data_IF_785770417748
#
_entry.id   IF_785770417748
#
_cell.length_a   1.000
_cell.length_b   1.000
_cell.length_c   1.000
_cell.angle_alpha   90.00
_cell.angle_beta   90.00
_cell.angle_gamma   90.00
#
_symmetry.space_group_name_H-M   'P 1'
#
loop_
_entity.id
_entity.type
_entity.pdbx_description
1 polymer ?
#
# COMPACT_ATOMS: atom_id res chain seq x y z
N UNK A 1 -4.72 65.97 -58.39
CA UNK A 1 -3.58 66.98 -57.54
C UNK A 1 -3.59 66.75 -56.12
N UNK A 2 -2.42 66.69 -55.54
CA UNK A 2 -2.14 66.76 -54.29
C UNK A 2 -2.23 65.35 -53.30
N UNK A 3 -0.93 64.58 -53.73
CA UNK A 3 -0.73 63.93 -51.76
C UNK A 3 0.17 64.78 -51.01
N UNK A 4 0.75 64.50 -50.41
CA UNK A 4 1.24 63.14 -49.42
C UNK A 4 0.69 63.12 -47.82
N UNK A 5 1.41 61.50 -47.31
CA UNK A 5 2.35 60.83 -46.32
C UNK A 5 0.99 61.08 -44.91
N UNK A 6 1.79 59.62 -44.81
CA UNK A 6 1.87 58.70 -43.21
C UNK A 6 0.99 58.34 -42.17
N UNK A 7 1.41 57.58 -41.46
CA UNK A 7 0.84 56.87 -39.91
C UNK A 7 -0.41 56.82 -40.18
N UNK A 8 -0.74 56.20 -39.25
CA UNK A 8 -0.96 54.86 -37.89
C UNK A 8 -1.84 54.10 -38.32
N UNK A 9 -1.23 52.64 -37.61
CA UNK A 9 -2.19 51.73 -37.35
C UNK A 9 -3.05 51.14 -36.47
N UNK A 10 -4.04 50.29 -36.43
CA UNK A 10 -4.73 49.73 -34.78
C UNK A 10 -6.26 50.41 -34.61
N UNK A 11 -6.78 49.54 -35.20
CA UNK A 11 -8.27 49.32 -34.37
C UNK A 11 -7.90 47.98 -33.45
N UNK A 12 -8.34 48.31 -32.36
CA UNK A 12 -8.72 47.16 -31.63
C UNK A 12 -9.97 46.97 -31.54
N UNK A 13 -10.24 45.38 -32.26
CA UNK A 13 -11.37 44.39 -32.03
C UNK A 13 -10.63 43.52 -31.18
N UNK A 14 -11.35 43.15 -29.99
CA UNK A 14 -11.39 41.23 -30.00
C UNK A 14 -10.31 40.37 -29.77
N UNK A 15 -9.67 39.94 -28.62
CA UNK A 15 -9.42 38.46 -28.79
C UNK A 15 -9.08 38.27 -26.80
N UNK A 16 -9.88 37.48 -26.30
CA UNK A 16 -9.33 36.83 -25.37
C UNK A 16 -8.35 35.44 -26.17
N UNK A 17 -7.38 35.74 -26.57
CA UNK A 17 -6.66 34.70 -27.05
C UNK A 17 -6.30 34.37 -25.62
N UNK A 18 -5.63 32.29 -26.06
CA UNK A 18 -5.02 31.32 -25.48
C UNK A 18 -3.73 32.16 -25.25
N UNK A 19 -3.44 32.26 -24.00
CA UNK A 19 -2.04 33.00 -23.55
C UNK A 19 -1.30 32.54 -24.43
N UNK A 20 -0.15 33.47 -25.14
CA UNK A 20 0.18 33.48 -26.06
C UNK A 20 1.16 32.86 -25.34
N UNK A 21 1.80 31.46 -25.49
CA UNK A 21 3.58 31.52 -25.73
C UNK A 21 4.64 32.57 -25.11
N UNK A 22 4.18 33.20 -24.13
CA UNK A 22 5.15 34.32 -23.65
C UNK A 22 6.60 33.01 -23.23
N UNK A 23 6.92 33.11 -24.10
CA UNK A 23 8.62 32.25 -24.20
C UNK A 23 9.84 32.74 -23.08
N UNK A 24 9.14 33.76 -21.65
CA UNK A 24 9.76 34.15 -20.75
C UNK A 24 9.25 33.50 -19.16
N UNK A 25 8.16 33.29 -19.27
CA UNK A 25 7.67 32.65 -18.13
C UNK A 25 8.45 31.06 -17.27
N UNK A 26 9.10 30.94 -16.72
CA UNK A 26 10.37 29.49 -16.41
C UNK A 26 9.18 28.65 -16.34
N UNK A 27 8.12 28.56 -15.54
CA UNK A 27 7.22 27.67 -15.42
C UNK A 27 6.65 27.32 -16.73
N UNK A 28 6.48 27.87 -18.01
CA UNK A 28 6.20 27.56 -19.01
C UNK A 28 7.26 27.06 -19.63
N UNK A 29 8.55 27.69 -19.36
CA UNK A 29 9.96 27.42 -20.39
C UNK A 29 9.90 25.99 -19.96
N UNK A 30 10.13 25.74 -18.50
CA UNK A 30 10.57 23.85 -17.91
C UNK A 30 9.49 23.14 -18.36
N UNK A 31 7.78 23.75 -17.93
CA UNK A 31 7.35 22.91 -18.93
C UNK A 31 7.11 22.97 -20.00
N UNK A 32 7.62 23.32 -21.12
CA UNK A 32 7.12 23.79 -22.71
C UNK A 32 8.49 24.10 -23.41
N UNK A 33 9.53 24.36 -23.17
CA UNK A 33 10.47 24.07 -24.54
C UNK A 33 11.93 24.18 -24.41
N UNK A 34 13.24 23.67 -24.62
CA UNK A 34 14.37 22.80 -25.02
C UNK A 34 14.96 24.86 -24.59
N UNK A 35 16.01 25.11 -23.95
CA UNK A 35 17.55 25.41 -23.73
C UNK A 35 17.75 25.23 -22.01
N UNK A 36 19.37 25.07 -21.71
CA UNK A 36 19.76 25.40 -20.74
C UNK A 36 19.40 26.76 -19.62
N UNK A 37 18.37 26.88 -18.73
CA UNK A 37 18.58 27.57 -17.72
C UNK A 37 20.02 27.89 -17.14
N UNK A 38 20.52 29.30 -17.38
CA UNK A 38 21.41 29.74 -16.85
C UNK A 38 21.44 29.95 -15.04
N UNK A 39 21.27 29.67 -14.18
CA UNK A 39 21.42 30.17 -12.96
C UNK A 39 21.93 31.41 -12.71
N UNK A 40 20.84 32.40 -13.15
CA UNK A 40 20.75 33.86 -12.61
C UNK A 40 20.65 34.04 -11.16
N UNK A 41 21.29 34.63 -10.41
CA UNK A 41 21.32 34.74 -8.51
C UNK A 41 20.39 35.93 -8.01
N UNK A 42 19.53 36.54 -9.63
CA UNK A 42 18.58 37.52 -9.37
C UNK A 42 17.42 36.81 -9.88
N UNK A 43 16.21 37.23 -8.90
CA UNK A 43 14.59 36.91 -9.09
C UNK A 43 14.34 37.68 -9.31
N UNK A 44 14.28 38.10 -10.87
CA UNK A 44 13.11 39.16 -11.58
C UNK A 44 12.57 38.47 -12.82
N UNK A 45 12.05 37.57 -12.44
CA UNK A 45 11.36 36.32 -13.40
C UNK A 45 9.97 36.65 -13.31
N UNK A 46 9.10 36.91 -14.31
CA UNK A 46 7.47 37.17 -13.99
C UNK A 46 7.58 35.98 -14.42
N UNK A 47 6.61 35.75 -14.25
CA UNK A 47 5.77 34.25 -14.34
C UNK A 47 4.37 34.54 -14.33
N UNK A 48 3.30 33.88 -14.70
CA UNK A 48 2.11 33.62 -15.19
C UNK A 48 1.12 33.09 -13.51
N UNK A 49 0.23 34.30 -13.25
CA UNK A 49 -0.06 34.13 -11.73
C UNK A 49 -0.99 33.31 -11.61
N UNK A 50 -1.38 32.62 -12.40
CA UNK A 50 -2.17 30.89 -12.25
C UNK A 50 -0.39 29.99 -12.22
N UNK A 51 0.48 30.14 -13.05
CA UNK A 51 1.52 28.64 -13.06
C UNK A 51 1.81 28.86 -11.60
N UNK A 52 1.86 30.22 -11.28
CA UNK A 52 2.73 30.38 -9.74
C UNK A 52 2.07 29.82 -8.67
N UNK A 53 0.43 30.05 -9.11
CA UNK A 53 -0.96 30.26 -7.91
C UNK A 53 -0.95 28.18 -7.51
N UNK A 54 -0.35 27.45 -8.80
CA UNK A 54 -0.58 26.22 -8.76
C UNK A 54 0.22 25.47 -7.81
N UNK A 55 1.38 26.22 -8.11
CA UNK A 55 2.69 25.39 -7.29
C UNK A 55 2.97 25.67 -6.04
N UNK A 56 2.14 27.00 -6.02
CA UNK A 56 2.01 27.37 -4.15
C UNK A 56 0.70 26.44 -3.82
N UNK A 57 -0.29 26.08 -4.51
CA UNK A 57 -1.28 25.13 -3.08
C UNK A 57 -0.85 23.50 -3.45
N UNK A 58 0.51 23.58 -3.84
CA UNK A 58 1.15 22.29 -4.02
C UNK A 58 1.95 22.05 -2.23
N UNK A 59 3.11 23.43 -2.41
CA UNK A 59 3.54 23.37 -1.25
C UNK A 59 2.89 23.51 0.24
N UNK A 60 1.53 23.24 0.20
CA UNK A 60 1.08 23.96 1.60
C UNK A 60 1.86 22.66 2.69
N UNK A 61 2.17 21.42 2.43
CA UNK A 61 2.63 20.54 3.06
C UNK A 61 3.95 21.22 3.68
N UNK A 62 3.87 21.95 5.08
CA UNK A 62 4.41 22.09 5.96
C UNK A 62 5.96 22.67 5.75
N UNK A 63 6.57 22.98 4.59
CA UNK A 63 7.72 23.21 4.65
C UNK A 63 8.12 25.09 4.06
N UNK A 64 9.03 25.59 4.44
CA UNK A 64 9.06 26.86 4.40
C UNK A 64 8.72 27.50 2.78
N UNK A 65 8.13 28.59 3.30
CA UNK A 65 7.82 29.32 1.41
C UNK A 65 9.04 29.87 0.92
N UNK A 66 9.82 29.03 0.46
CA UNK A 66 10.35 29.32 -0.55
C UNK A 66 10.18 29.55 -2.46
N UNK A 67 10.93 30.39 -2.55
CA UNK A 67 10.72 30.16 -4.44
C UNK A 67 11.32 29.20 -4.97
N UNK A 68 10.30 28.55 -5.76
CA UNK A 68 11.22 27.45 -6.91
C UNK A 68 12.46 27.70 -7.25
N UNK A 69 12.41 28.73 -7.83
CA UNK A 69 13.44 28.75 -8.81
C UNK A 69 14.75 29.57 -8.12
N UNK A 70 14.52 30.40 -7.05
CA UNK A 70 15.65 31.07 -6.53
C UNK A 70 15.56 30.99 -4.83
N UNK A 71 14.86 29.90 -4.69
CA UNK A 71 15.00 29.26 -3.22
C UNK A 71 15.02 31.10 -1.82
N UNK A 72 14.83 32.04 -2.67
CA UNK A 72 14.50 33.36 -1.10
C UNK A 72 12.85 33.08 -0.62
N UNK A 73 12.75 33.38 0.72
CA UNK A 73 12.07 33.22 1.77
C UNK A 73 11.25 34.90 0.90
N UNK A 74 9.65 33.87 0.90
CA UNK A 74 8.74 35.15 0.66
C UNK A 74 8.10 35.91 1.23
N UNK A 75 8.69 35.98 2.55
CA UNK A 75 8.53 37.75 3.15
C UNK A 75 8.94 38.81 3.08
N UNK A 76 10.13 38.65 2.04
CA UNK A 76 10.90 40.08 1.38
C UNK A 76 10.40 40.12 0.27
N UNK A 77 9.51 38.97 -1.07
CA UNK A 77 8.82 39.56 -1.97
C UNK A 77 7.67 40.45 -1.70
N UNK A 78 6.67 40.49 -0.81
CA UNK A 78 5.42 40.86 -0.40
C UNK A 78 5.70 42.59 -0.04
N UNK A 79 6.96 42.99 -0.03
CA UNK A 79 7.19 44.20 0.73
C UNK A 79 7.49 44.80 -0.55
N UNK A 80 7.53 44.56 -1.66
CA UNK A 80 8.03 45.30 -3.10
C UNK A 80 6.87 45.05 -3.70
N UNK A 81 6.24 44.85 -3.82
CA UNK A 81 4.93 44.37 -4.79
C UNK A 81 3.76 45.55 -3.99
N UNK A 82 3.57 46.32 -3.08
CA UNK A 82 2.71 47.29 -3.02
C UNK A 82 1.35 46.80 -3.38
N UNK A 83 0.72 46.01 -2.45
CA UNK A 83 -0.85 45.35 -1.89
C UNK A 83 -1.69 47.04 -2.34
N UNK A 84 -2.59 47.38 -2.86
CA UNK A 84 -3.60 47.88 -2.67
C UNK A 84 -4.90 46.95 -3.37
N UNK A 85 -5.57 47.13 -2.57
CA UNK A 85 -6.94 46.32 -2.68
C UNK A 85 -7.99 47.07 -3.73
N UNK A 86 -8.68 46.54 -4.53
CA UNK A 86 -10.05 46.92 -4.92
C UNK A 86 -10.85 46.18 -5.79
N UNK A 87 -12.09 45.52 -5.55
CA UNK A 87 -13.26 44.98 -5.76
C UNK A 87 -13.79 45.46 -7.40
N UNK A 88 -14.36 44.66 -8.19
CA UNK A 88 -15.61 44.82 -8.01
C UNK A 88 -16.04 42.96 -9.95
N UNK A 89 -16.36 41.85 -8.92
CA UNK A 89 -17.05 41.37 -9.89
C UNK A 89 -18.38 42.07 -10.27
N UNK A 90 -19.23 41.43 -11.47
CA UNK A 90 -20.05 40.85 -11.66
C UNK A 90 -20.38 40.06 -13.25
N UNK A 91 -20.59 39.42 -14.34
CA UNK A 91 -21.43 38.68 -14.74
C UNK A 91 -20.83 39.15 -16.26
N UNK A 92 -20.74 37.38 -16.42
CA UNK A 92 -21.17 36.87 -17.68
C UNK A 92 -20.75 35.38 -17.61
N UNK A 93 -21.56 34.17 -17.35
CA UNK A 93 -20.90 33.18 -17.23
C UNK A 93 -21.17 32.16 -18.95
N UNK A 94 -20.23 32.22 -19.62
CA UNK A 94 -20.55 30.89 -20.68
C UNK A 94 -21.12 29.60 -20.52
N UNK A 95 -21.88 28.87 -21.35
CA UNK A 95 -22.48 27.73 -21.29
C UNK A 95 -21.47 26.87 -20.80
N UNK A 96 -22.19 26.09 -20.28
CA UNK A 96 -20.85 24.79 -19.56
C UNK A 96 -20.58 23.62 -20.72
N UNK A 97 -20.92 23.85 -21.27
CA UNK A 97 -20.03 22.80 -22.88
C UNK A 97 -18.81 23.13 -23.25
N UNK A 98 -18.86 24.38 -23.35
CA UNK A 98 -17.48 25.32 -24.04
C UNK A 98 -16.41 25.06 -22.73
N UNK A 99 -16.50 25.08 -21.56
CA UNK A 99 -15.37 25.08 -20.47
C UNK A 99 -14.82 24.02 -20.74
N UNK A 100 -16.42 22.52 -20.43
CA UNK A 100 -15.20 21.31 -20.51
C UNK A 100 -14.69 20.84 -21.78
N UNK A 101 -14.89 21.60 -23.21
CA UNK A 101 -13.61 21.05 -24.52
C UNK A 101 -12.63 21.84 -24.23
N UNK A 102 -12.74 23.10 -23.52
CA UNK A 102 -10.96 23.86 -23.36
C UNK A 102 -10.55 23.04 -22.38
N UNK A 103 -10.87 22.50 -21.02
CA UNK A 103 -10.53 21.49 -20.18
C UNK A 103 -10.22 20.53 -20.92
N UNK A 104 -10.51 19.60 -21.83
CA UNK A 104 -9.99 18.33 -22.25
C UNK A 104 -9.12 18.65 -22.86
N UNK A 105 -8.92 19.96 -23.81
CA UNK A 105 -7.75 19.77 -24.48
C UNK A 105 -6.79 20.12 -23.93
N UNK A 106 -6.42 21.19 -23.32
CA UNK A 106 -5.25 21.57 -22.08
C UNK A 106 -4.96 20.21 -21.56
N UNK A 107 -5.82 19.62 -20.84
CA UNK A 107 -5.08 18.33 -20.08
C UNK A 107 -4.61 17.38 -21.29
N UNK A 108 -5.02 17.44 -22.17
CA UNK A 108 -4.38 16.26 -23.41
C UNK A 108 -3.30 16.51 -24.02
N UNK A 109 -3.34 18.01 -23.68
CA UNK A 109 -1.86 18.92 -24.06
C UNK A 109 -0.70 18.58 -23.21
N UNK A 110 -0.78 18.85 -21.86
CA UNK A 110 -0.30 18.60 -20.72
C UNK A 110 0.35 17.18 -20.40
N UNK A 111 -0.71 16.03 -20.53
CA UNK A 111 -0.54 14.57 -20.83
C UNK A 111 0.86 14.50 -21.82
N UNK A 112 0.72 14.62 -23.03
CA UNK A 112 1.86 14.73 -24.26
C UNK A 112 2.89 15.30 -23.74
N UNK A 113 3.13 16.60 -23.43
CA UNK A 113 3.75 17.14 -22.95
C UNK A 113 5.08 16.54 -21.89
N UNK A 114 4.08 16.32 -20.66
CA UNK A 114 4.95 15.59 -19.87
C UNK A 114 5.57 13.94 -20.45
N UNK A 115 5.04 13.75 -21.02
CA UNK A 115 5.00 11.83 -21.50
C UNK A 115 6.41 12.27 -22.59
N UNK A 116 6.64 13.48 -23.68
CA UNK A 116 7.68 13.38 -23.69
C UNK A 116 8.78 13.64 -23.47
N UNK A 117 9.05 15.00 -22.63
CA UNK A 117 9.94 15.24 -21.58
C UNK A 117 10.11 14.04 -20.64
N UNK A 118 9.26 12.90 -20.27
CA UNK A 118 10.06 12.27 -19.36
C UNK A 118 10.59 11.33 -20.24
N UNK A 119 9.70 10.36 -21.12
CA UNK A 119 10.49 9.65 -22.55
C UNK A 119 12.30 10.45 -22.67
N UNK A 120 12.30 11.90 -23.15
CA UNK A 120 13.68 12.35 -23.45
C UNK A 120 14.75 12.23 -21.69
N UNK A 121 13.85 12.15 -21.14
CA UNK A 121 14.95 12.60 -19.51
C UNK A 121 15.36 10.62 -19.21
N UNK A 122 14.17 9.84 -19.85
CA UNK A 122 14.51 8.27 -19.20
C UNK A 122 15.81 7.90 -20.94
N UNK A 123 15.91 8.26 -21.98
CA UNK A 123 16.81 8.02 -23.07
C UNK A 123 17.81 8.39 -22.84
N UNK A 124 18.62 9.55 -21.96
CA UNK A 124 19.39 10.30 -22.01
C UNK A 124 19.72 9.95 -20.51
N UNK A 125 19.13 9.11 -19.43
CA UNK A 125 19.79 8.82 -18.51
C UNK A 125 19.82 10.16 -17.35
N UNK A 126 19.18 11.16 -17.70
CA UNK A 126 18.85 12.17 -16.58
C UNK A 126 17.54 11.78 -15.75
N UNK A 127 17.89 10.54 -14.93
CA UNK A 127 17.23 10.03 -13.73
C UNK A 127 17.19 11.20 -12.48
N UNK A 128 17.88 12.35 -12.65
CA UNK A 128 17.15 13.39 -11.01
C UNK A 128 15.80 14.03 -12.29
N UNK A 129 16.18 14.20 -13.38
CA UNK A 129 15.16 15.15 -13.79
C UNK A 129 14.08 14.19 -13.73
N UNK A 130 13.84 12.88 -14.14
CA UNK A 130 13.12 11.75 -14.90
C UNK A 130 11.95 11.94 -13.15
N UNK A 131 12.91 11.98 -12.13
CA UNK A 131 12.21 11.98 -10.58
C UNK A 131 11.66 12.96 -10.12
N UNK A 132 11.93 14.52 -10.86
CA UNK A 132 11.15 15.21 -10.58
C UNK A 132 10.23 15.26 -11.66
N UNK A 133 10.07 14.88 -12.54
CA UNK A 133 8.92 15.07 -13.20
C UNK A 133 7.81 14.20 -13.43
N UNK A 134 8.28 12.56 -12.55
CA UNK A 134 6.86 11.95 -11.82
C UNK A 134 6.54 12.67 -10.36
N UNK A 135 6.94 13.58 -9.86
CA UNK A 135 6.18 14.35 -8.71
C UNK A 135 5.68 15.66 -9.50
N UNK A 136 5.69 15.87 -11.00
CA UNK A 136 4.87 17.02 -11.12
C UNK A 136 3.80 15.68 -11.65
N UNK A 137 3.90 14.65 -12.37
CA UNK A 137 3.21 13.85 -12.91
C UNK A 137 1.96 13.46 -12.05
N UNK A 138 2.37 12.96 -10.81
CA UNK A 138 1.74 12.73 -9.51
C UNK A 138 1.01 13.89 -8.94
N UNK A 139 1.85 14.89 -9.12
CA UNK A 139 1.04 16.11 -7.99
C UNK A 139 -0.09 17.09 -9.41
N UNK A 140 0.03 16.74 -10.53
CA UNK A 140 -0.56 17.55 -11.92
C UNK A 140 -2.04 16.15 -11.52
N UNK A 141 -1.97 14.78 -11.25
CA UNK A 141 -2.73 13.95 -11.50
C UNK A 141 -2.77 13.79 -13.28
N UNK A 142 -1.73 14.48 -13.97
CA UNK A 142 -1.58 13.93 -15.72
C UNK A 142 -1.41 11.99 -15.88
N UNK A 143 -2.41 11.86 -16.14
CA UNK A 143 -2.47 10.90 -16.76
C UNK A 143 -0.82 10.46 -18.33
N UNK A 144 0.26 9.30 -18.50
CA UNK A 144 0.55 9.40 -19.33
C UNK A 144 0.11 8.62 -20.37
N UNK A 145 0.97 9.10 -21.82
CA UNK A 145 0.69 8.82 -23.27
C UNK A 145 1.26 7.18 -22.77
N UNK A 146 0.47 6.03 -23.79
CA UNK A 146 0.72 4.62 -23.50
C UNK A 146 2.25 4.19 -23.70
N UNK A 147 2.24 4.89 -24.82
CA UNK A 147 3.91 4.96 -25.06
C UNK A 147 5.30 5.19 -24.13
N UNK A 148 4.76 5.36 -23.47
CA UNK A 148 5.92 5.99 -22.13
C UNK A 148 6.05 4.50 -21.27
N UNK A 149 4.80 3.62 -20.93
CA UNK A 149 4.97 2.46 -20.32
C UNK A 149 5.77 1.69 -20.91
N UNK A 150 5.97 1.87 -22.10
CA UNK A 150 7.16 0.80 -23.07
C UNK A 150 8.45 1.29 -22.95
N UNK A 151 8.84 2.43 -22.90
CA UNK A 151 10.15 3.07 -22.67
C UNK A 151 10.38 2.97 -21.02
N UNK A 152 9.69 3.03 -20.02
CA UNK A 152 9.52 2.47 -19.08
C UNK A 152 10.03 1.21 -18.47
N UNK A 153 9.39 0.49 -19.23
CA UNK A 153 9.48 -1.23 -19.08
C UNK A 153 11.16 -1.26 -19.88
N UNK A 154 11.69 -1.01 -20.91
CA UNK A 154 12.53 -1.03 -21.41
C UNK A 154 14.01 -0.38 -20.63
N UNK A 155 13.87 0.85 -20.34
CA UNK A 155 14.92 1.12 -19.07
C UNK A 155 14.89 0.39 -17.85
N UNK A 156 13.87 -0.20 -17.10
CA UNK A 156 13.76 -1.34 -16.07
C UNK A 156 14.60 -2.35 -16.55
N UNK A 157 14.50 -2.59 -17.39
CA UNK A 157 15.49 -4.16 -18.76
C UNK A 157 16.53 -3.52 -18.70
N UNK A 158 16.93 -3.05 -19.24
CA UNK A 158 18.58 -2.22 -19.37
C UNK A 158 18.97 -2.28 -17.65
N UNK A 159 18.13 -1.49 -17.04
CA UNK A 159 19.46 -1.34 -15.47
C UNK A 159 19.06 -2.82 -14.96
N UNK A 160 18.43 -3.55 -15.55
CA UNK A 160 18.05 -5.15 -14.00
C UNK A 160 19.12 -5.94 -15.43
N UNK A 161 19.28 -5.54 -16.69
CA UNK A 161 20.61 -6.42 -17.08
C UNK A 161 21.71 -6.23 -16.75
N UNK A 162 22.06 -4.80 -17.03
CA UNK A 162 23.50 -3.83 -16.38
C UNK A 162 23.01 -4.53 -14.81
N UNK A 163 22.73 -5.03 -13.94
CA UNK A 163 22.81 -5.28 -12.61
C UNK A 163 23.01 -3.73 -11.94
N UNK A 164 22.33 -2.98 -12.52
CA UNK A 164 22.16 -0.96 -11.97
C UNK A 164 21.09 -1.31 -11.09
N UNK A 165 21.61 -1.90 -10.14
CA UNK A 165 20.10 -1.58 -8.67
C UNK A 165 19.38 -0.32 -8.50
N UNK A 166 20.27 0.75 -8.14
CA UNK A 166 20.09 1.93 -8.04
C UNK A 166 19.44 2.70 -9.28
N UNK A 167 19.70 2.52 -10.39
CA UNK A 167 18.91 3.09 -11.39
C UNK A 167 17.48 2.09 -11.51
N UNK A 168 17.58 0.68 -11.46
CA UNK A 168 16.04 -0.18 -11.36
C UNK A 168 15.45 0.34 -9.80
N UNK A 169 15.44 1.09 -8.99
CA UNK A 169 14.74 1.40 -8.13
C UNK A 169 14.46 3.04 -8.42
N UNK A 170 15.15 3.48 -8.55
CA UNK A 170 14.61 5.07 -9.01
C UNK A 170 13.69 4.75 -10.05
N UNK A 171 14.26 3.93 -11.47
CA UNK A 171 12.96 3.38 -11.83
C UNK A 171 11.56 2.83 -11.30
N UNK A 172 11.71 1.99 -10.67
CA UNK A 172 10.39 1.70 -10.19
C UNK A 172 9.58 2.64 -9.26
N UNK A 173 10.40 3.66 -8.32
CA UNK A 173 9.77 4.67 -7.96
C UNK A 173 9.16 5.33 -9.11
N UNK A 174 9.62 5.91 -9.70
CA UNK A 174 8.84 6.53 -11.72
C UNK A 174 7.72 6.00 -11.75
N UNK A 175 7.97 4.67 -11.95
CA UNK A 175 6.68 3.46 -12.55
C UNK A 175 5.49 4.03 -11.42
N UNK A 176 5.72 3.74 -10.12
CA UNK A 176 5.13 3.68 -9.53
C UNK A 176 4.66 5.04 -9.00
N UNK A 177 5.09 6.40 -8.96
CA UNK A 177 4.48 7.53 -8.82
C UNK A 177 4.20 8.09 -10.11
N UNK A 178 4.17 7.24 -11.31
CA UNK A 178 3.38 8.30 -12.39
C UNK A 178 2.41 7.17 -12.70
N UNK A 179 1.86 6.04 -12.17
CA UNK A 179 0.89 4.79 -12.33
C UNK A 179 1.04 4.03 -13.61
N UNK A 180 1.95 4.39 -14.29
CA UNK A 180 2.53 3.39 -15.01
C UNK A 180 2.84 1.81 -14.66
N UNK A 181 2.31 1.19 -16.04
CA UNK A 181 2.10 -0.16 -15.67
C UNK A 181 3.28 -0.99 -16.40
N UNK A 182 3.89 -2.04 -15.91
CA UNK A 182 5.09 -2.74 -16.81
C UNK A 182 4.46 -3.96 -18.07
N UNK A 183 5.14 -3.80 -18.76
CA UNK A 183 4.82 -4.61 -20.21
C UNK A 183 5.06 -6.00 -19.50
N UNK A 184 4.52 -7.02 -20.43
CA UNK A 184 4.46 -8.43 -20.19
C UNK A 184 6.01 -8.83 -20.19
N UNK A 185 6.76 -8.26 -21.01
CA UNK A 185 8.26 -8.74 -21.59
C UNK A 185 9.29 -7.76 -20.31
N UNK A 186 9.10 -6.51 -19.51
CA UNK A 186 9.32 -6.64 -18.45
C UNK A 186 9.09 -7.28 -17.27
N UNK A 187 7.83 -7.52 -17.26
CA UNK A 187 7.75 -8.50 -16.07
C UNK A 187 7.86 -10.16 -15.86
N UNK A 188 8.50 -10.55 -17.35
CA UNK A 188 9.00 -11.90 -17.60
C UNK A 188 10.55 -11.70 -17.27
N UNK A 189 11.35 -10.60 -17.47
CA UNK A 189 12.36 -10.46 -17.43
C UNK A 189 12.56 -10.21 -15.55
N UNK A 190 11.33 -9.91 -14.62
CA UNK A 190 11.51 -9.80 -13.12
C UNK A 190 11.50 -11.29 -12.84
N UNK A 191 10.42 -12.40 -13.47
CA UNK A 191 10.30 -13.40 -13.12
C UNK A 191 12.04 -13.93 -13.35
N UNK A 192 12.31 -13.85 -14.28
CA UNK A 192 13.40 -15.26 -14.60
C UNK A 192 14.73 -14.51 -13.62
N UNK A 193 14.43 -13.20 -13.51
CA UNK A 193 15.95 -12.27 -12.44
C UNK A 193 15.79 -12.84 -11.22
N UNK A 194 13.84 -13.25 -10.90
CA UNK A 194 13.99 -13.83 -9.41
C UNK A 194 14.12 -14.89 -9.44
N UNK A 195 14.06 -16.06 -10.45
CA UNK A 195 13.76 -17.46 -10.62
C UNK A 195 15.84 -17.59 -10.14
N UNK A 196 16.70 -16.53 -11.21
CA UNK A 196 17.67 -16.99 -10.87
C UNK A 196 18.43 -16.20 -9.91
N UNK A 197 18.08 -15.66 -8.90
CA UNK A 197 18.12 -15.15 -7.53
C UNK A 197 18.20 -16.24 -6.71
N UNK A 198 16.73 -16.84 -6.94
CA UNK A 198 16.64 -17.97 -5.70
C UNK A 198 17.43 -19.15 -6.22
N UNK A 199 17.66 -19.60 -7.40
CA UNK A 199 18.58 -20.64 -7.83
C UNK A 199 20.11 -20.59 -7.29
N UNK A 200 20.50 -19.58 -7.46
CA UNK A 200 21.73 -19.18 -6.76
C UNK A 200 21.93 -18.95 -5.43
N UNK A 201 20.71 -18.90 -5.03
CA UNK A 201 20.93 -18.27 -3.22
C UNK A 201 21.44 -16.97 -2.55
N UNK A 202 20.89 -16.41 -4.04
CA UNK A 202 21.23 -14.60 -3.67
C UNK A 202 20.29 -14.28 -3.39
N UNK A 203 20.29 -14.12 -1.95
CA UNK A 203 18.96 -13.43 -1.14
C UNK A 203 19.00 -11.90 -1.02
N UNK A 204 20.32 -11.38 -1.39
CA UNK A 204 20.29 -9.96 -1.52
C UNK A 204 19.40 -9.13 -2.94
N UNK A 205 19.80 -10.18 -3.53
CA UNK A 205 19.55 -9.62 -4.97
C UNK A 205 17.72 -9.93 -5.23
N UNK A 206 17.22 -11.36 -4.69
CA UNK A 206 16.18 -11.68 -4.44
C UNK A 206 15.42 -10.24 -3.61
N UNK A 207 15.90 -9.60 -2.33
CA UNK A 207 15.07 -8.67 -2.01
C UNK A 207 15.16 -7.54 -2.58
N UNK A 208 16.18 -7.21 -3.72
CA UNK A 208 16.24 -6.05 -4.03
C UNK A 208 14.79 -6.16 -5.27
N UNK A 209 14.96 -7.57 -5.87
CA UNK A 209 14.27 -7.69 -7.38
C UNK A 209 12.59 -7.56 -6.57
N UNK A 210 12.54 -8.12 -5.55
CA UNK A 210 11.24 -8.33 -4.39
C UNK A 210 10.61 -6.89 -4.03
N UNK A 211 11.34 -6.14 -3.90
CA UNK A 211 11.14 -4.34 -3.81
C UNK A 211 10.66 -3.71 -5.40
N UNK A 212 11.37 -4.31 -6.41
CA UNK A 212 11.42 -3.83 -7.53
C UNK A 212 9.60 -4.00 -7.74
N UNK A 213 9.53 -5.08 -7.69
CA UNK A 213 8.15 -6.09 -8.22
C UNK A 213 7.29 -5.44 -7.43
N UNK A 214 7.51 -5.33 -5.95
CA UNK A 214 6.21 -4.86 -5.06
C UNK A 214 5.86 -3.51 -5.48
N UNK A 215 6.76 -2.64 -5.79
CA UNK A 215 6.89 -1.14 -6.19
C UNK A 215 6.36 -0.84 -7.68
N UNK A 216 6.27 -1.50 -8.58
CA UNK A 216 6.15 -1.35 -9.85
C UNK A 216 4.26 -2.22 -10.26
N UNK A 217 4.06 -3.15 -9.16
CA UNK A 217 2.80 -3.81 -8.66
C UNK A 217 3.54 -5.03 -10.48
N UNK A 218 4.34 -5.55 -10.25
CA UNK A 218 4.80 -6.69 -11.63
C UNK A 218 3.94 -7.51 -11.11
N UNK A 219 3.16 -8.31 -12.04
CA UNK A 219 2.62 -9.79 -11.79
C UNK A 219 3.31 -10.82 -12.21
N UNK A 220 4.17 -11.48 -11.07
CA UNK A 220 4.88 -12.78 -11.92
C UNK A 220 3.80 -13.42 -12.37
N UNK A 221 4.54 -14.31 -13.18
CA UNK A 221 4.30 -15.73 -13.78
C UNK A 221 4.39 -16.96 -13.07
N UNK A 222 3.28 -18.11 -13.50
CA UNK A 222 3.56 -19.72 -13.29
C UNK A 222 4.94 -20.62 -12.45
N UNK A 223 6.01 -19.98 -13.27
CA UNK A 223 7.22 -20.63 -13.16
C UNK A 223 7.84 -20.07 -11.81
N UNK A 224 7.94 -19.18 -11.67
CA UNK A 224 8.59 -18.28 -10.21
C UNK A 224 7.68 -18.87 -8.92
N UNK A 225 6.20 -18.63 -9.20
CA UNK A 225 5.58 -18.79 -8.10
C UNK A 225 5.97 -20.14 -7.53
N UNK A 226 5.58 -21.26 -8.55
CA UNK A 226 5.95 -22.67 -8.06
C UNK A 226 7.21 -22.53 -7.39
N UNK A 227 8.50 -22.01 -8.46
CA UNK A 227 9.76 -22.11 -7.42
C UNK A 227 9.81 -21.66 -6.07
N UNK A 228 9.19 -20.20 -5.97
CA UNK A 228 9.19 -19.89 -4.52
C UNK A 228 8.63 -20.82 -3.22
N UNK A 229 7.34 -21.59 -4.18
CA UNK A 229 6.58 -22.68 -3.27
C UNK A 229 7.44 -24.10 -2.74
N UNK A 230 8.29 -24.51 -3.89
CA UNK A 230 9.34 -25.71 -3.71
C UNK A 230 9.92 -25.08 -2.95
N UNK A 231 11.03 -24.21 -2.92
CA UNK A 231 12.07 -23.90 -2.09
C UNK A 231 11.20 -23.50 -0.61
N UNK A 232 10.35 -23.39 -0.61
CA UNK A 232 9.74 -22.64 1.14
C UNK A 232 9.73 -23.59 1.28
N UNK A 233 9.03 -25.16 0.96
CA UNK A 233 8.68 -26.56 1.08
C UNK A 233 10.14 -27.41 1.37
N UNK A 234 11.52 -26.51 1.13
CA UNK A 234 12.32 -27.45 0.67
C UNK A 234 13.04 -26.78 1.83
N UNK A 235 13.10 -25.66 2.20
CA UNK A 235 13.75 -24.79 3.68
C UNK A 235 12.66 -25.18 4.98
N UNK A 236 11.76 -25.89 4.98
CA UNK A 236 10.63 -26.03 5.80
C UNK A 236 10.65 -27.44 6.06
N UNK A 237 11.23 -28.26 5.17
CA UNK A 237 11.67 -29.79 5.11
C UNK A 237 13.19 -29.95 6.12
N UNK A 238 14.02 -29.26 5.68
CA UNK A 238 15.05 -29.27 6.45
C UNK A 238 15.17 -28.30 7.52
N UNK A 239 14.14 -27.93 8.50
CA UNK A 239 14.23 -26.98 9.30
C UNK A 239 15.09 -25.93 9.14
N UNK A 240 15.72 -25.14 8.11
CA UNK A 240 15.78 -23.93 7.93
C UNK A 240 14.63 -22.33 8.33
N UNK A 241 14.65 -22.46 9.09
CA UNK A 241 13.64 -21.46 9.40
C UNK A 241 14.11 -19.78 9.30
N UNK A 242 15.01 -19.77 9.65
CA UNK A 242 15.85 -18.42 8.52
C UNK A 242 15.44 -17.88 7.21
N UNK A 243 15.71 -19.22 6.46
CA UNK A 243 15.67 -18.91 5.15
C UNK A 243 14.10 -18.90 4.68
N UNK A 244 12.99 -19.89 4.94
CA UNK A 244 11.67 -19.90 5.18
C UNK A 244 11.32 -18.20 5.75
N UNK A 245 11.71 -17.85 6.75
CA UNK A 245 11.41 -16.39 7.28
C UNK A 245 11.59 -15.50 5.81
N UNK A 246 13.13 -15.81 5.29
CA UNK A 246 13.15 -14.78 3.85
C UNK A 246 11.98 -15.19 2.75
N UNK A 247 12.12 -16.08 2.52
CA UNK A 247 11.40 -16.84 1.71
C UNK A 247 9.61 -15.93 1.72
N UNK A 248 8.96 -15.94 3.08
CA UNK A 248 7.99 -15.36 3.21
C UNK A 248 7.95 -13.63 2.93
N UNK A 249 8.81 -13.25 3.23
CA UNK A 249 9.02 -11.84 2.98
C UNK A 249 8.90 -11.39 1.39
N UNK A 250 9.54 -12.34 0.50
CA UNK A 250 9.72 -12.64 -1.14
C UNK A 250 8.15 -12.99 -1.19
N UNK A 251 7.92 -13.88 -0.87
CA UNK A 251 6.20 -14.13 -1.36
C UNK A 251 5.26 -12.93 -1.20
N UNK A 252 5.48 -12.38 0.14
CA UNK A 252 4.48 -11.18 1.10
C UNK A 252 4.65 -10.31 -0.29
N UNK A 253 6.12 -9.43 -0.89
CA UNK A 253 6.53 -8.40 -1.58
C UNK A 253 6.05 -8.69 -2.61
N UNK A 254 6.08 -10.33 -3.88
CA UNK A 254 5.89 -10.16 -4.71
C UNK A 254 4.40 -10.49 -4.86
N UNK A 255 3.57 -10.52 -3.86
CA UNK A 255 2.05 -10.90 -4.27
C UNK A 255 1.98 -12.21 -4.67
N UNK A 256 2.62 -13.11 -4.69
CA UNK A 256 2.41 -14.67 -4.73
C UNK A 256 1.42 -15.25 -3.78
N UNK A 257 0.86 -15.91 -4.30
CA UNK A 257 -0.18 -17.12 -3.55
C UNK A 257 0.70 -18.20 -3.12
N UNK A 258 0.44 -18.64 -2.19
CA UNK A 258 0.73 -20.09 -1.44
C UNK A 258 0.39 -21.46 -2.16
N UNK A 259 0.64 -22.39 -2.85
CA UNK A 259 0.29 -23.33 -3.70
C UNK A 259 0.05 -24.58 -2.57
N UNK A 260 -1.26 -24.78 -2.72
CA UNK A 260 -1.91 -26.14 -2.29
C UNK A 260 -0.91 -27.08 -1.01
N UNK A 261 0.84 -27.29 -2.08
CA UNK A 261 1.73 -27.83 -1.52
C UNK A 261 2.02 -27.50 -0.40
N UNK A 262 2.02 -25.94 -0.57
CA UNK A 262 2.88 -25.44 0.82
C UNK A 262 1.58 -25.17 1.63
N UNK A 263 0.77 -25.09 1.59
CA UNK A 263 -0.36 -25.15 2.84
C UNK A 263 -0.52 -26.32 3.28
N UNK A 264 -0.37 -27.51 2.59
CA UNK A 264 0.19 -29.03 3.06
C UNK A 264 1.56 -28.70 4.32
N UNK A 265 2.19 -29.03 3.43
CA UNK A 265 3.83 -28.92 4.47
C UNK A 265 3.37 -28.14 5.76
N UNK A 266 2.60 -26.60 5.74
CA UNK A 266 2.74 -25.76 6.58
C UNK A 266 1.86 -26.12 8.22
N UNK A 267 0.49 -27.24 7.52
CA UNK A 267 -0.05 -27.40 7.91
C UNK A 267 0.09 -28.76 8.61
N UNK A 268 1.02 -29.91 7.88
CA UNK A 268 1.70 -30.96 8.84
C UNK A 268 2.83 -30.95 10.01
N UNK A 269 3.21 -29.63 9.54
CA UNK A 269 4.29 -29.21 10.49
C UNK A 269 3.76 -28.04 11.65
N UNK A 270 2.91 -27.63 11.66
CA UNK A 270 1.93 -27.41 12.53
C UNK A 270 1.70 -28.26 13.56
N UNK A 271 0.97 -29.21 12.88
CA UNK A 271 0.24 -30.42 13.60
C UNK A 271 1.21 -31.00 14.18
N UNK A 272 2.68 -31.51 14.04
CA UNK A 272 3.64 -31.36 14.25
C UNK A 272 4.24 -31.34 15.44
N UNK A 273 4.24 -29.96 15.18
CA UNK A 273 4.68 -28.89 16.34
C UNK A 273 3.53 -28.79 17.53
N UNK A 274 2.63 -29.08 17.55
CA UNK A 274 1.69 -29.31 18.47
C UNK A 274 1.68 -30.39 19.11
N UNK A 275 1.95 -31.56 18.69
CA UNK A 275 1.34 -32.61 18.86
C UNK A 275 2.95 -32.87 20.23
N UNK A 276 4.18 -32.50 19.53
CA UNK A 276 5.10 -32.45 20.06
C UNK A 276 5.50 -31.11 21.56
N UNK A 277 4.37 -30.50 21.63
CA UNK A 277 4.69 -29.17 22.48
C UNK A 277 6.05 -28.14 21.69
N UNK A 278 5.92 -28.36 20.63
CA UNK A 278 7.22 -27.21 20.45
C UNK A 278 6.78 -26.09 20.20
N UNK A 279 6.46 -25.28 21.11
CA UNK A 279 5.68 -23.93 20.64
C UNK A 279 6.34 -22.97 20.06
N UNK A 280 8.03 -22.92 20.41
CA UNK A 280 8.08 -21.77 19.66
C UNK A 280 7.93 -21.84 18.11
N UNK A 281 7.77 -23.36 17.45
CA UNK A 281 7.96 -23.73 16.05
C UNK A 281 6.28 -23.73 15.36
N UNK A 282 5.97 -23.92 16.83
CA UNK A 282 4.31 -23.87 16.54
C UNK A 282 3.95 -22.42 16.14
N UNK A 283 4.83 -21.36 16.76
CA UNK A 283 4.06 -20.03 16.87
C UNK A 283 4.70 -19.23 15.33
N UNK A 284 5.94 -19.84 15.25
CA UNK A 284 6.38 -19.25 13.99
C UNK A 284 5.90 -19.72 12.54
N UNK A 285 5.36 -21.09 12.79
CA UNK A 285 4.28 -21.70 11.31
C UNK A 285 3.19 -21.18 11.47
N UNK A 286 2.56 -20.83 12.42
CA UNK A 286 1.31 -20.00 12.36
C UNK A 286 1.49 -18.23 12.28
N UNK A 287 2.81 -18.02 11.98
CA UNK A 287 3.08 -16.67 11.56
C UNK A 287 2.88 -17.17 10.22
N UNK A 288 4.08 -17.92 10.16
CA UNK A 288 4.10 -18.05 8.65
C UNK A 288 3.43 -17.96 7.61
N UNK A 289 1.76 -19.07 8.10
CA UNK A 289 0.83 -19.49 7.92
C UNK A 289 -0.10 -18.05 7.77
N UNK A 290 0.01 -17.12 8.46
CA UNK A 290 -0.27 -15.98 8.56
C UNK A 290 -0.32 -14.73 7.72
N UNK A 291 1.03 -14.22 7.85
CA UNK A 291 2.07 -14.29 6.95
C UNK A 291 1.95 -14.01 5.18
N UNK A 292 1.71 -15.71 4.77
CA UNK A 292 1.43 -15.83 3.29
C UNK A 292 0.15 -15.80 2.80
N UNK A 293 -0.85 -15.76 3.69
CA UNK A 293 -2.09 -15.56 3.24
C UNK A 293 -2.75 -17.19 3.17
N UNK A 294 -1.86 -18.21 3.90
CA UNK A 294 -2.20 -20.00 3.34
C UNK A 294 -3.62 -20.00 4.35
N UNK A 295 -4.03 -21.08 3.51
CA UNK A 295 -5.50 -21.79 4.81
C UNK A 295 -4.60 -22.90 5.55
N UNK A 296 -4.67 -22.53 7.01
CA UNK A 296 -5.02 -24.08 7.25
C UNK A 296 -5.59 -25.31 6.77
N UNK A 297 -4.67 -26.67 6.76
CA UNK A 297 -6.15 -27.37 6.38
C UNK A 297 -6.49 -28.50 7.36
N UNK A 298 -7.19 -29.41 7.03
CA UNK A 298 -7.60 -30.01 8.45
C UNK A 298 -6.90 -30.90 9.13
N UNK A 299 -5.28 -31.36 8.86
CA UNK A 299 -4.25 -31.72 9.51
C UNK A 299 -4.05 -30.86 10.74
N UNK A 300 -3.61 -29.87 10.64
CA UNK A 300 -3.45 -28.66 11.62
C UNK A 300 -4.86 -27.74 12.34
N UNK A 301 -5.41 -27.90 11.51
CA UNK A 301 -7.11 -27.56 12.70
C UNK A 301 -7.32 -28.28 13.58
N UNK A 302 -7.48 -29.70 13.05
CA UNK A 302 -7.60 -30.84 14.68
C UNK A 302 -6.76 -31.31 15.29
N UNK A 303 -5.49 -30.86 14.50
CA UNK A 303 -4.25 -30.44 16.00
C UNK A 303 -4.52 -29.35 17.07
N UNK A 304 -5.01 -28.33 15.98
CA UNK A 304 -5.15 -27.27 17.12
C UNK A 304 -6.28 -27.00 17.93
N UNK A 305 -7.37 -27.43 17.52
CA UNK A 305 -9.00 -27.88 18.32
C UNK A 305 -8.32 -28.79 19.28
N UNK A 306 -8.10 -30.14 19.01
CA UNK A 306 -7.45 -31.20 20.36
C UNK A 306 -6.25 -30.82 20.74
N UNK A 307 -5.52 -29.76 20.87
CA UNK A 307 -4.69 -29.29 21.75
C UNK A 307 -5.35 -28.12 22.78
N UNK A 308 -6.25 -27.23 21.88
CA UNK A 308 -7.52 -26.31 23.36
C UNK A 308 -8.30 -26.76 23.68
N UNK A 309 -8.59 -27.82 23.50
CA UNK A 309 -9.60 -28.56 23.97
C UNK A 309 -8.61 -29.76 25.73
N UNK A 310 -7.56 -30.15 25.20
CA UNK A 310 -6.37 -30.94 26.32
C UNK A 310 -5.76 -29.57 27.10
N UNK A 311 -5.30 -28.22 26.50
CA UNK A 311 -5.45 -27.18 27.83
C UNK A 311 -6.34 -26.96 28.75
N UNK A 312 -7.27 -26.58 28.37
CA UNK A 312 -8.17 -25.68 28.70
C UNK A 312 -8.88 -27.14 29.87
N UNK A 313 -8.58 -27.91 29.49
CA UNK A 313 -9.01 -29.13 30.50
C UNK A 313 -8.01 -28.85 31.35
N UNK A 314 -6.89 -29.05 31.51
CA UNK A 314 -5.98 -28.97 32.32
C UNK A 314 -5.28 -27.66 32.70
N UNK A 315 -6.30 -26.55 32.43
CA UNK A 315 -6.01 -25.37 33.04
C UNK A 315 -4.84 -24.83 32.76
N UNK A 316 -4.23 -25.10 31.19
CA UNK A 316 -2.98 -24.87 30.48
C UNK A 316 -2.94 -23.29 30.28
N UNK A 317 -3.36 -22.22 30.86
CA UNK A 317 -3.94 -21.09 30.30
C UNK A 317 -2.79 -20.27 29.60
N UNK A 318 -1.54 -20.31 30.06
CA UNK A 318 -0.80 -19.32 29.12
C UNK A 318 -0.78 -20.50 27.56
N UNK A 319 -1.15 -21.61 27.61
CA UNK A 319 -0.71 -22.27 26.13
C UNK A 319 -1.98 -22.10 25.59
N UNK A 320 -3.01 -21.61 26.07
CA UNK A 320 -4.47 -21.07 25.56
C UNK A 320 -4.25 -19.75 24.88
N UNK A 321 -3.81 -19.21 25.83
CA UNK A 321 -3.69 -17.43 24.73
C UNK A 321 -2.36 -17.97 23.40
N UNK A 322 -1.93 -18.58 23.63
CA UNK A 322 -0.88 -19.22 22.57
C UNK A 322 -1.35 -19.38 21.50
N UNK A 323 -2.81 -20.81 21.79
CA UNK A 323 -3.40 -21.22 20.87
C UNK A 323 -4.16 -20.14 20.13
N UNK A 324 -4.93 -19.30 20.78
CA UNK A 324 -5.79 -18.28 20.35
C UNK A 324 -4.92 -17.56 19.20
N UNK A 325 -4.01 -16.86 19.62
CA UNK A 325 -2.84 -16.28 19.44
C UNK A 325 -2.75 -16.79 17.45
N UNK A 326 -2.21 -18.59 17.84
CA UNK A 326 -2.11 -18.93 16.11
C UNK A 326 -3.22 -19.08 15.44
N UNK A 327 -4.58 -19.61 15.89
CA UNK A 327 -5.71 -20.03 15.67
C UNK A 327 -6.39 -18.81 15.47
N UNK A 328 -6.62 -17.20 15.89
CA UNK A 328 -6.73 -15.85 15.01
C UNK A 328 -5.63 -15.54 13.66
N UNK A 329 -4.71 -15.77 14.29
CA UNK A 329 -3.70 -15.59 12.74
C UNK A 329 -3.67 -16.35 11.68
N UNK A 330 -3.90 -17.47 11.85
CA UNK A 330 -3.92 -18.28 10.65
C UNK A 330 -5.45 -18.53 10.43
N UNK A 331 -6.62 -17.64 11.06
CA UNK A 331 -8.04 -18.26 10.76
C UNK A 331 -8.28 -19.87 10.54
N UNK A 332 -7.54 -20.09 11.93
CA UNK A 332 -8.14 -22.20 11.34
C UNK A 332 -9.35 -21.67 12.19
N UNK A 333 -10.78 -23.02 11.13
CA UNK A 333 -11.59 -23.54 12.30
C UNK A 333 -11.63 -24.09 13.31
N UNK A 334 -12.33 -24.41 14.15
CA UNK A 334 -12.76 -25.17 15.40
C UNK A 334 -13.60 -26.54 15.07
N UNK A 335 -12.73 -27.38 15.39
CA UNK A 335 -14.14 -28.61 15.52
C UNK A 335 -14.97 -28.62 16.32
N UNK A 336 -16.20 -29.36 16.17
CA UNK A 336 -17.58 -28.76 17.01
C UNK A 336 -17.15 -29.17 18.45
N UNK A 337 -15.78 -30.70 18.44
CA UNK A 337 -15.93 -30.99 19.71
C UNK A 337 -15.16 -29.80 20.32
N UNK A 338 -13.98 -28.59 19.96
CA UNK A 338 -13.58 -27.67 20.18
C UNK A 338 -14.41 -26.71 20.53
N UNK A 339 -15.24 -25.99 20.17
CA UNK A 339 -16.13 -25.27 20.34
C UNK A 339 -17.25 -25.63 20.81
N UNK A 340 -17.67 -26.86 21.19
CA UNK A 340 -18.61 -27.87 22.88
C UNK A 340 -17.73 -27.76 23.74
N UNK A 341 -16.64 -27.75 23.79
CA UNK A 341 -15.42 -27.83 25.20
C UNK A 341 -15.54 -26.28 25.41
N UNK A 342 -15.00 -25.68 24.62
CA UNK A 342 -15.18 -24.06 25.32
C UNK A 342 -16.32 -23.46 25.57
N UNK A 343 -17.44 -24.24 25.33
CA UNK A 343 -18.99 -23.81 25.68
C UNK A 343 -18.89 -24.19 27.29
N UNK A 344 -18.17 -25.15 27.39
CA UNK A 344 -18.96 -26.36 28.44
C UNK A 344 -17.87 -25.99 29.98
N UNK A 345 -16.66 -25.30 28.87
CA UNK A 345 -15.54 -24.47 30.05
C UNK A 345 -15.93 -23.19 30.54
N UNK A 346 -16.78 -22.54 29.59
CA UNK A 346 -17.56 -21.09 29.73
C UNK A 346 -18.08 -21.34 31.27
N UNK A 347 -19.34 -22.10 31.04
CA UNK A 347 -20.33 -22.35 31.78
C UNK A 347 -19.77 -23.21 33.78
N UNK A 348 -18.97 -23.83 32.98
CA UNK A 348 -18.11 -24.57 34.58
C UNK A 348 -16.67 -23.59 35.38
N UNK A 349 -16.78 -22.50 34.31
CA UNK A 349 -15.74 -21.34 34.78
C UNK A 349 -16.69 -20.38 35.93
N UNK A 350 -17.65 -20.28 34.99
CA UNK A 350 -19.10 -19.34 35.86
C UNK A 350 -19.06 -20.01 37.04
N UNK A 351 -19.60 -21.05 36.85
CA UNK A 351 -20.42 -21.94 37.70
C UNK A 351 -19.26 -21.91 39.38
N UNK A 352 -18.15 -21.81 39.17
CA UNK A 352 -16.70 -21.54 40.15
C UNK A 352 -17.03 -20.37 40.37
N UNK A 353 -17.64 -19.29 40.09
CA UNK A 353 -17.03 -17.78 40.39
C UNK A 353 -15.64 -17.20 39.51
N UNK A 354 -15.04 -18.26 38.64
CA UNK A 354 -13.54 -17.54 38.18
C UNK A 354 -14.26 -16.87 36.92
N UNK A 355 -14.38 -15.60 37.10
CA UNK A 355 -15.52 -14.84 36.09
C UNK A 355 -13.89 -14.56 35.01
N UNK A 356 -12.65 -14.00 35.73
CA UNK A 356 -11.28 -13.67 34.64
C UNK A 356 -11.22 -14.80 33.83
N UNK A 357 -11.21 -16.19 34.25
CA UNK A 357 -11.26 -17.26 33.17
C UNK A 357 -12.59 -17.99 32.30
N UNK A 358 -13.86 -17.40 32.39
CA UNK A 358 -14.44 -17.00 31.81
C UNK A 358 -14.66 -16.20 30.73
N UNK A 359 -14.34 -14.79 30.73
CA UNK A 359 -13.65 -14.13 29.44
C UNK A 359 -12.65 -14.30 28.90
N UNK A 360 -11.71 -14.99 29.71
CA UNK A 360 -10.86 -15.52 28.80
C UNK A 360 -11.44 -16.67 27.95
N UNK A 361 -12.15 -17.82 28.23
CA UNK A 361 -12.85 -18.31 27.32
C UNK A 361 -13.49 -17.86 26.46
N UNK A 362 -14.62 -16.98 26.53
CA UNK A 362 -15.28 -15.97 25.66
C UNK A 362 -14.50 -15.17 24.04
N UNK A 363 -13.29 -14.70 24.77
CA UNK A 363 -12.53 -14.40 23.72
C UNK A 363 -12.15 -15.49 22.62
N UNK A 364 -11.40 -16.38 23.38
CA UNK A 364 -11.39 -17.34 22.09
C UNK A 364 -12.89 -17.73 21.50
N UNK A 365 -13.86 -17.53 21.94
CA UNK A 365 -14.86 -18.24 21.35
C UNK A 365 -15.39 -16.59 20.34
N UNK A 366 -15.02 -15.62 20.66
CA UNK A 366 -15.33 -14.49 19.51
C UNK A 366 -14.08 -14.66 18.24
N UNK A 367 -12.48 -15.17 18.72
CA UNK A 367 -11.74 -14.95 17.72
C UNK A 367 -11.95 -15.75 16.95
N UNK A 368 -12.53 -16.85 17.37
CA UNK A 368 -12.44 -18.59 16.24
C UNK A 368 -13.93 -17.98 15.56
N UNK A 369 -14.67 -17.36 15.65
CA UNK A 369 -16.27 -16.72 15.30
C UNK A 369 -17.16 -17.95 15.88
N UNK A 370 -16.99 -18.83 16.95
CA UNK A 370 -17.73 -19.43 17.18
C UNK A 370 -19.17 -19.06 17.75
N UNK A 371 -20.17 -19.71 18.07
CA UNK A 371 -21.47 -19.27 18.67
C UNK A 371 -21.70 -20.09 20.10
N UNK A 372 -22.14 -19.86 20.58
CA UNK A 372 -22.17 -20.55 21.66
C UNK A 372 -23.55 -21.58 21.58
N UNK A 373 -23.48 -23.09 22.09
CA UNK A 373 -24.31 -23.90 22.09
C UNK A 373 -26.04 -23.10 22.20
N UNK A 374 -26.85 -23.84 22.12
CA UNK A 374 -28.31 -23.38 22.44
C UNK A 374 -28.11 -23.60 23.76
N UNK A 375 -28.18 -24.61 24.44
CA UNK A 375 -27.59 -24.76 25.93
C UNK A 375 -27.16 -24.20 26.81
N UNK A 376 -25.87 -23.92 26.40
CA UNK A 376 -24.90 -22.85 26.43
C UNK A 376 -25.73 -21.26 27.07
N UNK A 377 -26.50 -21.20 25.59
CA UNK A 377 -26.87 -19.81 25.32
C UNK A 377 -28.08 -19.34 26.87
N UNK A 378 -28.68 -21.15 26.62
CA UNK A 378 -29.59 -20.42 27.64
C UNK A 378 -29.12 -20.36 29.14
N UNK A 379 -27.89 -21.53 29.79
CA UNK A 379 -27.47 -21.42 30.82
C UNK A 379 -26.86 -20.02 31.75
N UNK A 380 -26.15 -19.32 30.12
CA UNK A 380 -26.02 -17.66 30.49
C UNK A 380 -26.79 -16.99 30.69
N UNK A 381 -28.34 -17.10 30.04
CA UNK A 381 -28.86 -16.07 30.80
C UNK A 381 -29.96 -16.26 31.41
N UNK A 382 -30.30 -18.19 31.68
CA UNK A 382 -30.84 -17.82 33.63
C UNK A 382 -29.81 -17.80 34.47
N UNK A 383 -28.32 -17.57 34.57
CA UNK A 383 -27.74 -17.23 35.48
C UNK A 383 -27.44 -15.54 35.36
N UNK A 384 -27.58 -14.73 34.38
CA UNK A 384 -27.91 -13.58 34.50
C UNK A 384 -29.12 -13.00 34.97
N UNK A 385 -30.21 -13.67 34.77
CA UNK A 385 -31.39 -13.46 35.25
C UNK A 385 -31.57 -13.58 36.70
N UNK A 386 -30.25 -14.85 37.39
CA UNK A 386 -30.44 -14.72 38.60
C UNK A 386 -29.52 -13.87 39.37
N UNK A 387 -28.29 -13.35 38.55
CA UNK A 387 -27.46 -12.26 39.16
C UNK A 387 -28.43 -11.38 39.55
N UNK A 388 -29.13 -10.71 38.27
CA UNK A 388 -29.93 -9.32 38.43
C UNK A 388 -30.89 -9.69 39.89
N UNK A 389 -31.77 -10.63 40.23
CA UNK A 389 -32.68 -11.10 40.73
C UNK A 389 -31.90 -11.11 41.89
N UNK A 390 -30.66 -10.97 42.62
CA UNK A 390 -29.68 -11.53 43.80
C UNK A 390 -29.56 -10.18 43.83
N UNK A 391 -29.59 -9.14 43.09
CA UNK A 391 -28.84 -7.55 42.86
C UNK A 391 -27.44 -7.68 42.99
N UNK A 392 -26.47 -8.82 41.93
CA UNK A 392 -25.35 -8.79 41.96
C UNK A 392 -24.66 -8.30 41.30
N UNK A 393 -24.99 -6.23 41.17
CA UNK A 393 -24.19 -6.20 39.38
C UNK A 393 -23.16 -5.46 38.68
N UNK A 394 -21.92 -6.18 39.33
CA UNK A 394 -21.16 -6.43 38.65
C UNK A 394 -21.01 -7.55 38.21
N UNK A 395 -21.15 -8.62 38.95
CA UNK A 395 -20.94 -9.94 38.27
C UNK A 395 -22.38 -10.47 36.37
N UNK A 396 -23.56 -9.34 37.09
CA UNK A 396 -24.13 -9.33 36.19
C UNK A 396 -23.93 -8.54 34.38
N UNK A 397 -23.36 -7.39 34.69
CA UNK A 397 -22.60 -6.62 33.76
C UNK A 397 -21.90 -7.51 33.13
N UNK A 398 -20.48 -7.86 33.91
CA UNK A 398 -19.61 -9.29 33.45
C UNK A 398 -20.18 -9.91 32.02
N UNK A 399 -21.53 -10.66 33.00
CA UNK A 399 -21.98 -12.04 32.14
C UNK A 399 -22.76 -11.25 30.83
N UNK A 400 -23.25 -10.08 31.30
CA UNK A 400 -23.92 -9.51 29.84
C UNK A 400 -22.97 -8.90 28.93
N UNK A 401 -21.43 -8.38 28.78
CA UNK A 401 -20.46 -8.58 28.12
C UNK A 401 -20.15 -9.93 27.65
N UNK A 402 -20.05 -11.03 28.01
CA UNK A 402 -20.11 -12.07 27.72
C UNK A 402 -20.42 -12.42 27.03
N UNK A 403 -22.38 -12.72 27.27
CA UNK A 403 -23.47 -12.87 26.16
C UNK A 403 -23.23 -12.24 24.71
N UNK A 404 -23.11 -10.72 24.82
CA UNK A 404 -23.01 -9.68 23.68
C UNK A 404 -21.78 -10.11 23.01
N UNK A 405 -20.92 -11.07 23.26
CA UNK A 405 -19.45 -11.52 22.80
C UNK A 405 -18.71 -10.06 22.74
N UNK A 406 -18.67 -9.31 23.90
CA UNK A 406 -17.37 -7.69 24.04
C UNK A 406 -17.07 -7.84 25.29
N UNK A 407 -16.00 -8.92 24.95
CA UNK A 407 -15.31 -8.98 26.45
C UNK A 407 -13.40 -8.28 25.87
N UNK A 408 -13.47 -7.25 26.36
CA UNK A 408 -12.18 -6.67 26.27
C UNK A 408 -10.89 -7.90 25.90
N UNK A 409 -9.76 -7.25 25.60
CA UNK A 409 -8.35 -7.79 25.30
C UNK A 409 -7.95 -8.06 26.71
#
# INVERSE_FOLDING_TARGET
>A
MNGPNSANPDTPYQNSQPAENDGNCPICLEAFGRRIVTVTTYCKTQVHRDCLQRVFNITQLGQRKTCPFCRRGLADLAKELGATENQEAQQNLPDSNSIQDTRTIGMRNLRRRLSCALVYALNNNFMDDAENLQCIIQGTGAGLEDYVQRVLSDKLIEALNNWNWANAERLQRIIQGTGARLEDYAQRVLSDKLTEALNNRVWVNADFLRRIIQGTGARLDGPVELRLSEMLIEELNNFRWENAEHLVRIIQGTGTRPTVAVEQVLSDKLADALNNGLWNNAVLLGKIIQDIGASPMDTAERALSDRLVRDLSRGLWNNVDRLRRIIRGTRASLTDRAKAALSDKLIRELSRGLWNNAERVQRIIQDTGASHSPNARQTLNNTLAWLISNNIQNNAERLQRIIEGRVPD
#
